data_IF_811912577518
#
_entry.id   IF_811912577518
#
_cell.length_a   1.000
_cell.length_b   1.000
_cell.length_c   1.000
_cell.angle_alpha   90.00
_cell.angle_beta   90.00
_cell.angle_gamma   90.00
#
_symmetry.space_group_name_H-M   'P 1'
#
loop_
_entity.id
_entity.type
_entity.pdbx_description
1 polymer ?
#
# COMPACT_ATOMS: atom_id res chain seq x y z
N UNK A 1 20.66 56.61 -35.54
CA UNK A 1 20.99 57.76 -35.24
C UNK A 1 20.29 58.89 -35.47
N UNK A 2 19.36 59.01 -34.52
CA UNK A 2 18.53 60.22 -33.82
C UNK A 2 17.80 59.69 -32.65
N UNK A 3 17.65 60.99 -31.85
CA UNK A 3 16.35 61.76 -31.16
C UNK A 3 16.76 60.90 -29.50
N UNK A 4 16.55 61.76 -28.37
CA UNK A 4 16.82 63.15 -27.76
C UNK A 4 16.89 62.92 -26.18
N UNK A 5 17.67 63.74 -25.87
CA UNK A 5 18.36 63.89 -24.57
C UNK A 5 16.52 64.81 -23.10
N UNK A 6 16.71 64.31 -22.60
CA UNK A 6 15.73 64.54 -21.15
C UNK A 6 16.63 64.87 -20.00
N UNK A 7 16.85 66.22 -19.76
CA UNK A 7 17.62 66.75 -18.68
C UNK A 7 16.70 67.28 -17.26
N UNK A 8 16.83 67.09 -16.22
CA UNK A 8 17.38 68.01 -15.63
C UNK A 8 17.62 67.58 -14.13
N UNK A 9 18.76 67.98 -13.04
CA UNK A 9 19.14 68.81 -11.85
C UNK A 9 18.53 68.15 -10.48
N UNK A 10 18.88 67.46 -9.44
CA UNK A 10 19.39 68.16 -8.40
C UNK A 10 20.02 67.02 -7.14
N UNK A 11 21.22 67.46 -6.48
CA UNK A 11 22.09 68.42 -6.30
C UNK A 11 22.94 67.86 -5.29
N UNK A 12 24.49 68.03 -5.52
CA UNK A 12 25.88 68.08 -4.63
C UNK A 12 26.24 69.05 -4.48
N UNK A 13 25.91 69.88 -3.09
CA UNK A 13 27.16 70.67 -2.38
C UNK A 13 27.68 70.09 -0.70
N UNK A 14 28.86 69.73 -0.99
CA UNK A 14 29.89 69.09 0.34
C UNK A 14 29.75 70.84 1.15
N UNK A 15 29.67 70.92 2.39
CA UNK A 15 30.06 71.33 3.12
C UNK A 15 30.21 71.18 4.77
N UNK A 16 31.98 71.16 4.76
CA UNK A 16 32.16 71.09 5.75
C UNK A 16 32.49 70.39 7.27
N UNK A 17 33.59 69.77 7.87
CA UNK A 17 34.43 70.20 8.59
C UNK A 17 34.75 69.96 9.42
N UNK A 18 35.71 69.67 10.60
CA UNK A 18 35.53 69.36 11.85
C UNK A 18 35.90 67.92 12.22
N UNK A 19 37.25 68.02 12.74
CA UNK A 19 38.03 66.34 13.10
C UNK A 19 37.45 67.59 14.47
N UNK A 20 36.86 66.31 15.59
CA UNK A 20 36.98 66.33 17.18
C UNK A 20 37.14 64.75 17.89
N UNK A 21 37.91 64.29 18.64
CA UNK A 21 38.67 63.12 19.00
C UNK A 21 37.90 62.25 20.27
N UNK A 22 37.92 61.77 19.93
CA UNK A 22 37.43 60.24 21.08
C UNK A 22 37.11 60.32 22.56
N UNK A 23 36.20 59.74 23.22
CA UNK A 23 35.81 59.36 23.88
C UNK A 23 35.60 57.89 24.07
N UNK A 24 36.23 57.09 24.79
CA UNK A 24 35.67 55.44 25.12
C UNK A 24 34.32 55.10 25.82
N UNK A 25 33.26 54.38 24.98
CA UNK A 25 33.45 52.77 25.82
C UNK A 25 31.91 52.26 25.49
N UNK A 26 31.70 50.84 25.46
CA UNK A 26 30.99 50.06 24.60
C UNK A 26 29.97 49.43 24.96
N UNK A 27 28.81 49.38 23.94
CA UNK A 27 27.44 48.97 24.11
C UNK A 27 26.80 49.25 22.41
N UNK A 28 27.15 48.41 21.27
CA UNK A 28 25.65 48.88 20.58
C UNK A 28 25.14 47.40 20.25
N UNK A 29 23.61 47.11 20.01
CA UNK A 29 23.20 45.96 19.38
C UNK A 29 23.26 46.24 18.19
N UNK A 30 24.45 45.15 17.68
CA UNK A 30 24.52 44.61 16.37
C UNK A 30 23.32 43.98 15.85
N UNK A 31 22.50 44.83 14.85
CA UNK A 31 22.55 44.02 13.63
C UNK A 31 21.77 42.75 13.24
N UNK A 32 20.59 42.25 13.51
CA UNK A 32 20.72 41.05 12.57
C UNK A 32 20.49 41.05 11.17
N UNK A 33 20.83 40.41 10.50
CA UNK A 33 21.07 40.27 9.21
C UNK A 33 20.94 38.99 8.87
N UNK A 34 19.85 38.74 8.45
CA UNK A 34 18.52 37.45 8.30
C UNK A 34 19.40 36.55 7.47
N UNK A 35 19.72 34.99 8.31
CA UNK A 35 20.32 33.82 7.49
C UNK A 35 18.71 33.94 6.63
N UNK A 36 19.53 33.73 5.48
CA UNK A 36 18.34 33.62 4.04
C UNK A 36 18.34 32.02 4.34
N UNK A 37 16.51 31.31 4.88
CA UNK A 37 16.71 30.19 4.88
C UNK A 37 16.48 29.89 3.23
N UNK A 38 16.86 29.61 2.05
CA UNK A 38 17.00 28.74 1.03
C UNK A 38 15.78 27.78 1.76
N UNK A 39 14.59 27.43 1.51
CA UNK A 39 13.49 26.91 1.72
C UNK A 39 13.22 26.09 -0.38
N UNK A 40 14.61 25.30 -0.27
CA UNK A 40 14.33 24.18 -0.93
C UNK A 40 13.59 23.43 -0.87
N UNK A 41 12.51 23.56 -1.49
CA UNK A 41 10.71 22.63 -1.68
C UNK A 41 11.30 21.73 -2.27
N UNK A 42 12.40 20.95 -2.34
CA UNK A 42 13.03 19.73 -2.94
C UNK A 42 11.56 18.95 -2.90
N UNK A 43 11.28 18.94 -4.22
CA UNK A 43 9.82 17.91 -5.13
C UNK A 43 10.31 16.94 -4.25
N UNK A 44 9.58 15.99 -3.48
CA UNK A 44 9.98 14.62 -3.27
C UNK A 44 9.90 13.91 -4.25
N UNK A 45 10.57 12.99 -4.66
CA UNK A 45 10.94 11.93 -6.04
C UNK A 45 9.70 11.30 -5.84
N UNK A 46 8.63 10.76 -6.55
CA UNK A 46 7.99 9.85 -6.71
C UNK A 46 8.05 8.87 -7.87
N UNK A 47 7.19 7.53 -7.29
CA UNK A 47 7.19 6.56 -8.69
C UNK A 47 5.87 6.02 -8.44
N UNK A 48 5.15 5.60 -9.54
CA UNK A 48 3.86 4.62 -9.53
C UNK A 48 3.90 3.78 -9.15
N UNK A 49 2.87 2.90 -7.94
CA UNK A 49 2.98 1.65 -7.68
C UNK A 49 1.49 1.04 -8.16
N UNK A 50 1.39 0.14 -8.72
CA UNK A 50 0.34 -0.58 -8.99
C UNK A 50 -0.22 -1.83 -8.25
N UNK A 51 -0.99 -1.98 -7.54
CA UNK A 51 -1.34 -3.43 -6.69
C UNK A 51 -2.94 -4.27 -7.22
N UNK A 52 -2.34 -5.31 -7.33
CA UNK A 52 -3.64 -6.17 -8.38
C UNK A 52 -3.76 -7.34 -7.16
N UNK A 53 -5.31 -8.11 -7.62
CA UNK A 53 -5.46 -9.41 -7.37
C UNK A 53 -6.31 -10.56 -8.41
N UNK A 54 -5.89 -11.50 -7.99
CA UNK A 54 -5.56 -12.74 -8.88
C UNK A 54 -6.07 -13.77 -7.74
N UNK A 55 -6.87 -14.71 -8.56
CA UNK A 55 -6.91 -16.33 -7.75
C UNK A 55 -6.14 -17.60 -8.60
N UNK A 56 -5.62 -18.35 -7.89
CA UNK A 56 -5.43 -19.54 -8.37
C UNK A 56 -5.72 -20.68 -7.72
N UNK A 57 -6.90 -20.90 -7.73
CA UNK A 57 -8.07 -21.62 -6.76
C UNK A 57 -8.15 -23.18 -8.05
N UNK A 58 -7.92 -24.51 -7.15
CA UNK A 58 -8.60 -25.60 -7.68
C UNK A 58 -10.37 -25.48 -7.51
N UNK A 59 -10.69 -25.74 -8.81
CA UNK A 59 -12.04 -25.84 -8.60
C UNK A 59 -13.19 -26.50 -7.01
N UNK A 60 -14.21 -25.57 -6.03
CA UNK A 60 -14.68 -25.73 -4.85
C UNK A 60 -15.92 -26.48 -5.69
N UNK A 61 -16.02 -27.70 -5.87
CA UNK A 61 -16.93 -28.45 -6.03
C UNK A 61 -18.47 -27.53 -5.64
N UNK A 62 -18.37 -27.12 -4.48
CA UNK A 62 -19.97 -26.61 -3.85
C UNK A 62 -19.82 -25.49 -3.34
N UNK A 63 -18.95 -24.88 -4.19
CA UNK A 63 -18.51 -23.09 -4.13
C UNK A 63 -19.08 -22.43 -5.35
N UNK A 64 -19.40 -21.67 -5.52
CA UNK A 64 -19.92 -20.94 -7.10
C UNK A 64 -19.30 -19.33 -6.98
N UNK A 65 -19.05 -18.78 -5.71
CA UNK A 65 -18.53 -18.03 -5.70
C UNK A 65 -18.06 -17.18 -4.33
N UNK A 66 -16.75 -16.51 -4.41
CA UNK A 66 -16.28 -16.12 -3.17
C UNK A 66 -16.13 -14.41 -3.19
N UNK A 67 -16.26 -13.60 -2.35
CA UNK A 67 -17.13 -12.18 -2.40
C UNK A 67 -16.19 -11.66 -1.45
N UNK A 68 -14.48 -10.84 -1.73
CA UNK A 68 -13.57 -10.97 -0.68
C UNK A 68 -14.12 -8.84 -0.67
N UNK A 69 -14.37 -8.20 -0.13
CA UNK A 69 -14.83 -6.82 0.31
C UNK A 69 -13.05 -6.14 0.82
N UNK A 70 -12.49 -5.99 -0.26
CA UNK A 70 -11.13 -4.88 0.61
C UNK A 70 -11.37 -3.33 0.73
N UNK A 71 -11.24 -2.75 1.76
CA UNK A 71 -11.20 -1.81 1.81
C UNK A 71 -10.39 -0.95 1.89
N UNK A 72 -9.46 -0.90 2.16
CA UNK A 72 -8.34 -0.18 2.18
C UNK A 72 -6.68 -0.43 1.72
N UNK A 73 -5.93 0.00 0.81
CA UNK A 73 -4.82 -0.97 1.05
C UNK A 73 -3.83 -0.14 1.33
N UNK A 74 -2.59 -0.29 2.58
CA UNK A 74 -1.74 0.42 2.84
C UNK A 74 -0.31 -0.22 2.53
N UNK A 75 0.75 0.72 3.01
CA UNK A 75 2.26 0.04 2.65
C UNK A 75 2.99 0.65 4.10
N UNK A 76 4.14 0.19 4.50
CA UNK A 76 4.91 0.40 5.33
C UNK A 76 6.05 0.60 4.73
N UNK A 77 6.75 1.47 5.22
CA UNK A 77 8.44 1.90 5.61
C UNK A 77 8.89 2.59 6.56
N UNK A 78 10.60 1.77 6.89
CA UNK A 78 11.11 2.49 8.33
C UNK A 78 11.34 3.66 8.27
N UNK A 79 11.10 4.21 7.20
CA UNK A 79 11.67 5.81 7.15
C UNK A 79 10.18 6.52 7.65
N UNK A 80 9.06 6.41 7.14
CA UNK A 80 7.57 7.07 7.08
C UNK A 80 6.49 6.43 7.53
N UNK A 81 6.59 4.72 8.10
CA UNK A 81 5.76 4.19 9.06
C UNK A 81 4.18 3.78 8.19
N UNK A 82 3.40 3.52 8.17
CA UNK A 82 2.12 3.33 7.63
C UNK A 82 1.39 4.56 6.79
N UNK A 83 1.55 4.42 5.57
CA UNK A 83 0.86 5.00 4.70
C UNK A 83 -0.34 4.63 3.85
N UNK A 84 -1.76 4.86 3.70
CA UNK A 84 -2.65 4.82 2.86
C UNK A 84 -2.96 4.56 1.21
N UNK A 85 -2.63 4.19 0.71
CA UNK A 85 -2.26 3.84 -0.91
C UNK A 85 -3.40 4.23 -1.33
N UNK A 86 -4.64 3.42 -1.24
CA UNK A 86 -6.16 3.81 -1.29
C UNK A 86 -7.13 3.44 -0.49
N UNK A 87 -8.13 4.01 -0.48
CA UNK A 87 -9.59 3.72 1.06
C UNK A 87 -10.19 4.13 -0.28
N UNK A 88 -10.84 3.38 -1.60
CA UNK A 88 -12.01 2.91 -2.34
C UNK A 88 -12.28 1.23 -2.00
N UNK A 89 -13.18 1.14 -1.42
CA UNK A 89 -13.78 -0.23 -1.46
C UNK A 89 -14.20 -0.81 -2.78
N UNK A 90 -13.72 -2.10 -2.68
CA UNK A 90 -14.21 -3.10 -3.72
C UNK A 90 -14.27 -4.38 -3.42
N UNK A 91 -15.23 -5.01 -4.37
CA UNK A 91 -15.36 -6.42 -4.02
C UNK A 91 -14.92 -6.94 -5.54
N UNK A 92 -13.75 -8.21 -4.96
CA UNK A 92 -13.53 -9.42 -5.72
C UNK A 92 -14.37 -10.39 -5.68
N UNK A 93 -14.76 -11.19 -6.68
CA UNK A 93 -14.84 -12.31 -6.82
C UNK A 93 -13.79 -13.26 -7.17
N UNK A 94 -13.19 -13.97 -5.94
CA UNK A 94 -11.95 -14.56 -6.44
C UNK A 94 -11.91 -16.03 -7.45
N UNK A 95 -13.35 -16.51 -7.48
CA UNK A 95 -13.30 -17.42 -8.48
C UNK A 95 -13.49 -17.69 -9.94
N UNK A 96 -14.09 -15.92 -9.93
CA UNK A 96 -14.22 -15.34 -11.34
C UNK A 96 -12.78 -14.77 -11.74
N UNK A 97 -12.21 -14.33 -11.14
CA UNK A 97 -10.62 -14.13 -11.25
C UNK A 97 -9.96 -15.55 -11.50
N UNK A 98 -10.24 -16.67 -11.00
CA UNK A 98 -9.43 -17.89 -11.72
C UNK A 98 -9.96 -18.08 -13.16
N UNK A 99 -11.27 -18.19 -12.68
CA UNK A 99 -11.88 -18.92 -14.42
C UNK A 99 -11.54 -18.10 -15.21
N UNK A 100 -11.41 -16.37 -15.06
CA UNK A 100 -11.02 -15.98 -16.48
C UNK A 100 -9.92 -15.11 -16.41
N UNK A 101 -8.73 -15.76 -16.00
CA UNK A 101 -7.35 -16.11 -16.03
C UNK A 101 -7.13 -14.33 -15.77
N UNK A 102 -8.09 -13.38 -14.90
CA UNK A 102 -7.66 -12.31 -14.89
C UNK A 102 -7.22 -11.51 -13.48
N UNK A 103 -6.27 -10.58 -13.68
CA UNK A 103 -5.86 -9.97 -12.24
C UNK A 103 -6.54 -8.40 -12.62
N UNK A 104 -6.83 -8.28 -11.47
CA UNK A 104 -8.19 -6.74 -11.11
C UNK A 104 -7.26 -6.12 -10.31
N UNK A 105 -7.71 -4.36 -10.54
CA UNK A 105 -6.76 -3.51 -9.78
C UNK A 105 -7.45 -3.62 -8.30
N UNK A 106 -6.53 -3.33 -7.34
CA UNK A 106 -6.52 -3.00 -5.94
C UNK A 106 -6.26 -1.41 -5.65
N UNK A 107 -5.23 -1.49 -6.18
CA UNK A 107 -5.02 0.23 -6.48
C UNK A 107 -4.03 0.76 -6.81
N UNK A 108 -3.91 2.46 -7.48
CA UNK A 108 -2.84 2.77 -8.70
C UNK A 108 -2.74 3.86 -8.42
N UNK A 109 -0.95 4.40 -7.92
CA UNK A 109 -1.15 5.50 -6.98
C UNK A 109 0.47 6.19 -7.15
N UNK A 110 0.53 7.27 -7.21
CA UNK A 110 2.01 7.83 -6.79
C UNK A 110 2.43 7.78 -5.26
N UNK A 111 3.66 7.48 -4.85
CA UNK A 111 3.85 7.29 -3.77
C UNK A 111 5.57 7.74 -3.97
N UNK A 112 5.78 8.25 -2.61
CA UNK A 112 7.59 8.92 -2.30
C UNK A 112 8.00 7.65 -2.63
N UNK A 113 9.18 7.72 -3.72
CA UNK A 113 10.80 6.96 -3.60
C UNK A 113 11.04 6.44 -2.78
N UNK A 114 11.38 4.90 -2.60
CA UNK A 114 11.44 4.87 -1.53
C UNK A 114 11.95 2.99 -1.38
N UNK A 115 11.94 2.40 0.02
CA UNK A 115 11.90 0.65 -0.27
C UNK A 115 10.60 0.44 0.72
N UNK A 116 9.70 0.06 0.63
CA UNK A 116 8.33 -0.49 1.58
C UNK A 116 8.38 -2.00 1.95
N UNK A 117 8.38 -2.23 3.37
CA UNK A 117 8.82 -3.33 4.19
C UNK A 117 7.30 -4.31 4.37
N UNK A 118 6.41 -3.27 3.93
CA UNK A 118 5.06 -4.20 4.55
C UNK A 118 3.96 -3.86 3.90
N UNK A 119 3.31 -4.67 3.45
CA UNK A 119 2.04 -4.00 2.60
C UNK A 119 0.76 -4.87 4.04
N UNK A 120 -0.49 -3.77 3.73
CA UNK A 120 -1.33 -4.43 4.64
C UNK A 120 -3.11 -4.19 3.69
N UNK A 121 -3.54 -5.50 3.51
CA UNK A 121 -5.07 -4.75 2.70
C UNK A 121 -5.78 -5.30 4.01
N UNK A 122 -7.08 -3.93 3.71
CA UNK A 122 -8.08 -3.97 4.93
C UNK A 122 -9.09 -4.94 4.24
N UNK A 123 -9.45 -5.76 5.14
CA UNK A 123 -10.49 -6.59 4.31
C UNK A 123 -11.74 -6.26 5.29
N UNK A 124 -13.39 -5.95 4.76
CA UNK A 124 -14.34 -5.94 5.21
C UNK A 124 -15.11 -6.91 5.51
N UNK A 125 -15.42 -7.66 4.70
CA UNK A 125 -16.06 -8.68 4.69
C UNK A 125 -15.70 -9.68 3.44
N UNK A 126 -16.11 -11.50 3.89
CA UNK A 126 -16.14 -12.20 3.03
C UNK A 126 -17.13 -12.94 3.00
N UNK A 127 -17.88 -12.99 1.63
CA UNK A 127 -19.05 -13.78 1.65
C UNK A 127 -18.88 -15.01 0.65
N UNK A 128 -19.47 -16.06 0.94
CA UNK A 128 -19.19 -17.26 0.23
C UNK A 128 -20.43 -17.78 -0.39
N UNK A 129 -20.87 -18.15 -1.65
CA UNK A 129 -22.05 -18.36 -2.31
C UNK A 129 -21.94 -19.79 -2.80
N UNK A 130 -22.70 -20.65 -2.51
CA UNK A 130 -22.72 -22.14 -2.47
C UNK A 130 -23.74 -22.33 -3.97
N UNK A 131 -23.36 -23.38 -4.81
CA UNK A 131 -23.95 -23.43 -6.15
C UNK A 131 -25.26 -23.80 -5.45
N UNK A 132 -25.85 -23.96 -4.79
CA UNK A 132 -27.60 -23.86 -4.18
C UNK A 132 -28.28 -22.81 -3.96
N UNK A 133 -27.78 -21.56 -4.15
CA UNK A 133 -27.83 -19.90 -4.12
C UNK A 133 -27.27 -19.82 -2.53
N UNK A 134 -27.09 -20.40 -1.26
CA UNK A 134 -27.04 -20.27 -0.25
C UNK A 134 -25.99 -18.98 0.06
N UNK A 135 -25.91 -17.53 0.40
CA UNK A 135 -24.94 -16.72 0.62
C UNK A 135 -24.79 -16.77 2.09
N UNK A 136 -23.30 -17.31 2.60
CA UNK A 136 -23.09 -17.05 3.64
C UNK A 136 -21.56 -16.43 3.96
N UNK A 137 -21.94 -15.10 4.88
CA UNK A 137 -20.14 -14.63 5.79
C UNK A 137 -19.33 -15.62 6.29
N UNK A 138 -17.88 -15.57 5.74
CA UNK A 138 -16.75 -16.29 6.23
C UNK A 138 -16.19 -15.33 7.01
N UNK A 139 -15.70 -16.41 8.20
CA UNK A 139 -14.83 -15.66 9.24
C UNK A 139 -13.76 -15.35 8.73
N UNK A 140 -12.95 -14.28 8.78
CA UNK A 140 -11.61 -13.81 8.83
C UNK A 140 -11.07 -13.90 9.84
N UNK A 141 -9.81 -14.59 10.24
CA UNK A 141 -9.45 -14.40 11.07
C UNK A 141 -8.62 -12.70 12.02
N UNK A 142 -8.17 -12.27 11.06
CA UNK A 142 -7.73 -10.42 11.69
C UNK A 142 -8.31 -9.67 11.24
N UNK A 143 -9.28 -9.67 10.26
CA UNK A 143 -10.36 -8.44 9.47
C UNK A 143 -8.76 -7.87 8.45
N UNK A 144 -7.66 -7.95 8.63
CA UNK A 144 -6.74 -7.69 7.86
C UNK A 144 -5.35 -8.57 7.36
N UNK A 145 -4.79 -8.31 6.05
CA UNK A 145 -3.97 -9.16 5.67
C UNK A 145 -2.80 -8.44 5.56
N UNK A 146 -2.05 -8.91 6.38
CA UNK A 146 -0.49 -7.70 6.40
C UNK A 146 0.62 -8.94 6.34
N UNK A 147 1.01 -8.60 4.99
CA UNK A 147 2.63 -9.31 4.32
C UNK A 147 3.83 -8.17 4.65
N UNK A 148 4.50 -8.96 5.24
CA UNK A 148 6.13 -8.45 5.31
C UNK A 148 6.42 -8.86 3.51
N UNK A 149 6.96 -7.85 3.43
CA UNK A 149 7.75 -7.66 1.74
C UNK A 149 8.77 -6.87 1.27
N UNK A 150 9.35 -7.22 0.50
CA UNK A 150 10.33 -5.76 0.06
C UNK A 150 9.35 -5.50 -1.48
N UNK A 151 9.20 -3.74 -1.49
CA UNK A 151 8.73 -3.41 -2.30
C UNK A 151 9.41 -2.19 -2.43
N UNK A 152 10.17 -2.18 -3.88
CA UNK A 152 10.88 -0.76 -4.03
C UNK A 152 10.38 -0.19 -5.59
N UNK A 153 10.05 1.39 -4.78
CA UNK A 153 9.62 2.24 -5.51
C UNK A 153 10.57 3.35 -5.96
N UNK A 154 11.41 3.60 -7.31
CA UNK A 154 12.03 4.09 -7.66
C UNK A 154 11.54 5.23 -8.07
N UNK A 155 12.09 6.51 -8.27
CA UNK A 155 11.49 8.12 -8.81
C UNK A 155 11.30 7.80 -10.33
N UNK A 156 10.04 7.85 -10.53
CA UNK A 156 9.62 7.96 -12.14
C UNK A 156 9.39 6.65 -13.30
N UNK A 157 8.86 5.50 -12.24
CA UNK A 157 9.05 4.43 -12.78
C UNK A 157 7.60 3.40 -12.06
N UNK A 158 7.36 2.82 -12.84
CA UNK A 158 6.38 1.73 -12.17
C UNK A 158 6.88 0.56 -11.43
N UNK A 159 6.31 0.36 -10.42
CA UNK A 159 6.19 -0.54 -9.56
C UNK A 159 5.18 -1.19 -9.04
N UNK A 160 4.92 -2.42 -8.93
CA UNK A 160 4.06 -3.83 -8.78
C UNK A 160 3.65 -4.22 -7.40
N UNK A 161 2.51 -4.83 -7.34
CA UNK A 161 2.41 -5.81 -5.90
C UNK A 161 1.26 -6.76 -6.14
N UNK A 162 1.43 -7.94 -6.81
CA UNK A 162 0.26 -8.83 -7.12
C UNK A 162 -0.06 -9.81 -5.91
N UNK A 163 -1.36 -10.00 -5.91
CA UNK A 163 -1.60 -10.66 -4.92
C UNK A 163 -2.30 -11.85 -5.27
N UNK A 164 -1.54 -13.04 -5.39
CA UNK A 164 -2.45 -14.76 -6.18
C UNK A 164 -3.46 -15.35 -4.69
N UNK A 165 -4.47 -14.94 -4.63
CA UNK A 165 -5.15 -16.05 -3.80
C UNK A 165 -5.19 -17.58 -4.03
N UNK A 166 -4.88 -18.26 -2.78
CA UNK A 166 -5.40 -19.80 -3.07
C UNK A 166 -6.84 -20.08 -2.33
N UNK A 167 -7.74 -19.54 -2.85
CA UNK A 167 -9.25 -19.66 -2.52
C UNK A 167 -9.66 -21.46 -2.15
N UNK A 168 -8.85 -21.89 -2.44
CA UNK A 168 -8.90 -23.67 -2.10
C UNK A 168 -8.56 -23.84 -0.76
N UNK A 169 -7.39 -23.15 -0.73
CA UNK A 169 -6.85 -23.47 0.71
C UNK A 169 -7.23 -22.48 1.32
N UNK A 170 -7.44 -21.64 1.39
CA UNK A 170 -8.09 -20.06 2.24
C UNK A 170 -9.42 -20.30 2.45
N UNK A 171 -10.16 -21.33 2.21
CA UNK A 171 -11.49 -21.75 2.49
C UNK A 171 -11.87 -23.10 3.21
N UNK A 172 -12.13 -22.95 4.59
CA UNK A 172 -12.07 -23.94 5.68
C UNK A 172 -14.25 -23.83 6.31
N UNK A 173 -14.46 -25.43 6.10
CA UNK A 173 -16.36 -25.63 6.56
C UNK A 173 -15.62 -26.20 7.72
N UNK A 174 -16.56 -25.45 8.92
CA UNK A 174 -16.48 -25.97 9.96
C UNK A 174 -17.18 -27.22 10.35
N UNK A 175 -17.47 -28.33 11.14
CA UNK A 175 -18.06 -28.96 11.59
C UNK A 175 -19.83 -28.83 11.38
N UNK A 176 -19.94 -27.02 11.99
CA UNK A 176 -21.55 -26.94 11.86
C UNK A 176 -21.90 -26.09 10.61
N UNK A 177 -20.87 -26.37 9.39
CA UNK A 177 -21.04 -25.63 8.16
C UNK A 177 -21.03 -23.73 8.29
N UNK A 178 -20.41 -23.58 9.19
CA UNK A 178 -19.91 -22.11 8.56
C UNK A 178 -18.35 -22.55 8.18
N UNK A 179 -18.11 -21.06 7.66
CA UNK A 179 -17.43 -20.91 6.88
C UNK A 179 -15.89 -20.05 7.37
N UNK A 180 -14.76 -20.29 7.25
CA UNK A 180 -13.70 -19.59 7.92
C UNK A 180 -12.79 -19.43 6.47
N UNK A 181 -12.19 -18.15 6.32
CA UNK A 181 -11.64 -17.74 4.98
C UNK A 181 -10.06 -17.39 5.68
N UNK A 182 -8.97 -18.58 5.58
CA UNK A 182 -7.81 -17.69 5.97
C UNK A 182 -6.88 -17.92 5.01
N UNK A 183 -6.86 -17.00 4.63
CA UNK A 183 -6.00 -16.35 3.57
C UNK A 183 -4.34 -17.07 3.34
N UNK A 184 -4.57 -18.13 2.11
CA UNK A 184 -3.26 -18.51 1.06
C UNK A 184 -2.86 -17.45 0.25
N UNK A 185 -1.69 -16.94 0.23
CA UNK A 185 -2.05 -16.22 -1.04
C UNK A 185 -0.51 -16.33 -1.27
N UNK A 186 0.02 -16.20 -2.85
CA UNK A 186 1.45 -16.29 -3.55
C UNK A 186 1.32 -14.57 -3.64
N UNK A 187 2.34 -14.09 -3.33
CA UNK A 187 2.48 -12.40 -3.54
C UNK A 187 3.78 -12.54 -4.41
N UNK A 188 4.23 -11.75 -5.05
CA UNK A 188 5.05 -10.75 -5.72
C UNK A 188 4.79 -9.40 -6.21
N UNK A 189 6.33 -8.72 -5.88
CA UNK A 189 6.56 -7.47 -5.54
C UNK A 189 7.49 -7.27 -7.02
N UNK A 190 7.31 -5.91 -7.71
CA UNK A 190 8.29 -5.75 -9.12
C UNK A 190 8.44 -4.39 -9.17
N UNK A 191 9.93 -3.98 -9.31
CA UNK A 191 10.55 -2.74 -9.08
C UNK A 191 10.64 -2.45 -11.29
N UNK A 192 10.71 -0.83 -11.43
CA UNK A 192 10.92 -1.00 -12.84
C UNK A 192 9.86 -2.01 -13.75
N UNK A 193 8.77 -1.94 -13.53
CA UNK A 193 7.99 -2.84 -14.41
C UNK A 193 6.87 -2.33 -15.36
N UNK A 194 6.79 -2.97 -16.20
CA UNK A 194 5.59 -2.44 -17.35
C UNK A 194 4.40 -2.72 -16.70
N UNK A 195 3.17 -1.92 -16.48
CA UNK A 195 2.19 -2.05 -16.12
C UNK A 195 0.99 -1.44 -16.69
N UNK A 196 -0.12 -2.15 -17.50
CA UNK A 196 -1.14 -1.27 -18.19
C UNK A 196 -1.85 -1.86 -17.26
N UNK A 197 -2.86 -1.05 -17.23
CA UNK A 197 -4.32 -0.95 -16.48
C UNK A 197 -5.45 -0.53 -17.40
N UNK A 198 -5.89 -1.55 -18.11
CA UNK A 198 -7.57 -1.65 -18.81
C UNK A 198 -8.70 -0.95 -18.53
N UNK A 199 -9.51 -0.41 -19.09
CA UNK A 199 -10.80 0.38 -18.68
C UNK A 199 -11.70 -0.42 -17.85
N UNK A 200 -11.58 -1.97 -18.02
CA UNK A 200 -12.27 -2.88 -16.36
C UNK A 200 -11.35 -3.37 -15.84
N UNK A 201 -10.78 -2.65 -15.38
CA UNK A 201 -9.73 -2.59 -13.89
C UNK A 201 -9.10 -3.90 -13.92
N UNK A 202 -8.72 -4.60 -15.59
CA UNK A 202 -7.84 -5.88 -15.63
C UNK A 202 -6.24 -5.17 -15.70
N UNK A 203 -5.52 -5.66 -15.12
CA UNK A 203 -3.79 -5.10 -15.09
C UNK A 203 -3.00 -6.23 -15.43
N UNK A 204 -2.58 -5.86 -16.30
CA UNK A 204 -1.01 -6.39 -16.81
C UNK A 204 0.38 -6.25 -16.38
N UNK A 205 0.91 -7.09 -16.33
CA UNK A 205 2.33 -6.93 -15.29
C UNK A 205 3.47 -7.30 -16.12
N UNK A 206 3.91 -6.61 -17.10
CA UNK A 206 5.28 -7.53 -18.05
C UNK A 206 7.09 -6.92 -17.34
N UNK A 207 7.74 -7.31 -17.58
CA UNK A 207 8.88 -6.65 -17.40
C UNK A 207 9.23 -6.61 -15.81
N UNK A 208 10.41 -5.57 -15.68
CA UNK A 208 10.97 -5.11 -14.52
C UNK A 208 11.86 -6.37 -13.58
N UNK A 209 12.14 -5.94 -12.24
CA UNK A 209 12.67 -6.68 -11.43
C UNK A 209 11.56 -7.23 -10.21
N UNK A 210 12.51 -8.44 -9.95
CA UNK A 210 11.36 -9.31 -9.11
C UNK A 210 12.01 -8.85 -7.45
N UNK A 211 11.14 -8.05 -7.03
CA UNK A 211 12.07 -7.49 -5.53
C UNK A 211 11.53 -8.33 -3.92
N UNK A 212 10.52 -9.08 -4.44
CA UNK A 212 10.17 -9.99 -3.48
C UNK A 212 9.14 -10.76 -3.99
N UNK A 213 9.18 -12.50 -4.25
CA UNK A 213 8.66 -13.19 -4.57
C UNK A 213 8.27 -14.47 -3.15
N UNK A 214 6.83 -14.36 -2.65
CA UNK A 214 7.13 -15.70 -1.83
C UNK A 214 5.65 -15.88 -0.90
N UNK A 215 4.83 -17.13 -0.75
CA UNK A 215 3.54 -17.74 -0.24
C UNK A 215 3.83 -17.37 0.93
N UNK A 216 2.52 -16.89 1.51
CA UNK A 216 2.63 -16.64 3.08
C UNK A 216 0.69 -17.33 3.34
N UNK A 217 0.20 -17.74 4.59
CA UNK A 217 -0.88 -17.77 4.83
C UNK A 217 -1.33 -17.48 6.42
N UNK A 218 -2.52 -17.28 6.53
CA UNK A 218 -2.86 -17.07 7.84
C UNK A 218 -3.50 -18.05 8.90
N UNK A 219 -2.78 -17.97 9.95
CA UNK A 219 -3.13 -18.81 11.23
C UNK A 219 -4.58 -18.72 12.08
N UNK A 220 -5.52 -19.62 12.58
CA UNK A 220 -6.48 -19.55 13.09
C UNK A 220 -6.61 -17.93 14.23
N UNK A 221 -5.06 -17.78 15.22
CA UNK A 221 -5.28 -16.18 15.20
C UNK A 221 -5.27 -15.11 14.87
N UNK A 222 -4.82 -14.97 13.15
CA UNK A 222 -4.64 -14.07 12.46
C UNK A 222 -3.38 -13.66 12.03
N UNK A 223 -2.64 -14.24 12.73
CA UNK A 223 -0.74 -14.16 12.18
C UNK A 223 -0.78 -14.69 10.64
N UNK A 224 0.06 -13.86 10.09
CA UNK A 224 0.31 -14.43 8.54
C UNK A 224 1.59 -14.70 9.04
N UNK A 225 2.11 -16.27 8.38
CA UNK A 225 3.04 -16.85 8.54
C UNK A 225 4.10 -17.64 6.87
N UNK A 226 4.94 -17.24 6.93
CA UNK A 226 5.91 -18.16 5.19
C UNK A 226 5.74 -19.06 5.64
N UNK A 227 4.92 -19.57 3.69
CA UNK A 227 5.09 -21.08 4.17
C UNK A 227 3.95 -21.53 4.44
N UNK A 228 2.72 -21.11 5.33
CA UNK A 228 2.05 -22.01 5.75
C UNK A 228 0.84 -21.69 5.25
N UNK A 229 -0.44 -22.77 5.67
CA UNK A 229 -1.51 -23.13 5.41
C UNK A 229 -1.58 -23.98 6.37
N UNK A 230 -3.27 -23.54 6.88
CA UNK A 230 -4.09 -24.91 7.81
C UNK A 230 -4.30 -25.80 6.67
N UNK A 231 -4.10 -27.37 7.38
CA UNK A 231 -4.30 -28.42 6.99
C UNK A 231 -5.89 -28.65 5.94
N UNK A 232 -6.28 -28.74 4.97
CA UNK A 232 -7.28 -28.88 4.89
C UNK A 232 -8.06 -29.78 5.63
N UNK A 233 -7.77 -30.84 5.77
CA UNK A 233 -8.31 -31.84 6.80
C UNK A 233 -8.62 -31.21 7.97
N UNK A 234 -8.16 -30.36 8.65
CA UNK A 234 -7.97 -30.24 10.39
C UNK A 234 -9.21 -29.85 10.26
N UNK A 235 -9.95 -30.11 11.58
CA UNK A 235 -11.79 -29.57 11.80
C UNK A 235 -11.29 -28.32 12.97
N UNK A 236 -12.10 -27.10 12.19
CA UNK A 236 -12.05 -26.14 12.80
C UNK A 236 -13.34 -25.51 13.47
N UNK A 237 -13.70 -25.00 14.43
CA UNK A 237 -14.68 -24.28 15.01
C UNK A 237 -14.29 -22.94 15.32
N UNK A 238 -15.44 -22.65 15.30
CA UNK A 238 -16.04 -20.96 15.68
C UNK A 238 -16.92 -20.95 16.84
N UNK A 239 -16.00 -20.75 18.12
CA UNK A 239 -16.57 -20.41 19.44
C UNK A 239 -18.07 -19.41 19.82
N UNK A 240 -18.28 -19.74 20.97
CA UNK A 240 -19.69 -18.17 20.73
C UNK A 240 -18.99 -16.70 20.83
N UNK A 241 -17.45 -16.82 21.25
CA UNK A 241 -17.20 -15.47 20.80
C UNK A 241 -16.07 -14.99 19.67
N UNK A 242 -16.76 -16.23 18.82
CA UNK A 242 -15.63 -15.77 17.21
C UNK A 242 -14.67 -16.07 17.28
N UNK A 243 -13.90 -16.95 18.25
CA UNK A 243 -12.48 -17.33 18.17
C UNK A 243 -12.75 -18.77 17.10
N UNK A 244 -11.74 -18.76 16.59
CA UNK A 244 -10.96 -19.68 15.98
C UNK A 244 -10.05 -21.15 16.57
N UNK A 245 -11.12 -22.08 16.60
CA UNK A 245 -10.36 -23.07 17.68
C UNK A 245 -9.63 -24.24 16.02
N UNK A 246 -9.14 -25.07 16.82
CA UNK A 246 -8.33 -26.76 16.14
C UNK A 246 -9.08 -27.37 16.44
N UNK A 247 -10.18 -28.49 16.31
CA UNK A 247 -10.76 -29.42 16.79
C UNK A 247 -9.39 -30.56 17.01
N UNK A 248 -9.35 -31.23 17.97
CA UNK A 248 -8.89 -32.49 18.18
C UNK A 248 -7.35 -32.51 18.64
N UNK A 249 -7.14 -31.06 19.11
CA UNK A 249 -5.82 -30.49 20.34
C UNK A 249 -6.00 -30.89 21.40
N UNK A 250 -6.16 -32.27 22.33
CA UNK A 250 -6.11 -32.16 23.18
C UNK A 250 -5.36 -31.13 23.90
N UNK A 251 -5.79 -30.37 24.76
CA UNK A 251 -4.70 -28.88 25.99
C UNK A 251 -4.48 -29.82 26.68
#
# INVERSE_FOLDING_TARGET
MNKTIGIIIVVAVLVIGGIYLLTRTPSAPGSEEALSEQNQNQAVAEGRVVFSVTDAAANLSTISEINMMVKSVEVHSSASGWMTVSTTPRVYNLLVLNAENRSELLADANIKAGTYDQIRLMVDSISVKTKTGAVKEAKLPSGELKINTRLVVNANETSSANFDFLADKSLHVTGNGSYIFAPVVKFETRSSADVSVSVDSTVKITGGRSDDQNTVGMDVDGTIKLNFQISGNQKLNIDGNGIIKLEGLLQ
#
